data_IF_173362124816
#
_entry.id   IF_173362124816
#
_cell.length_a   1.000
_cell.length_b   1.000
_cell.length_c   1.000
_cell.angle_alpha   90.00
_cell.angle_beta   90.00
_cell.angle_gamma   90.00
#
_symmetry.space_group_name_H-M   'P 1'
#
loop_
_entity.id
_entity.type
_entity.pdbx_description
1 polymer ?
#
# COMPACT_ATOMS: atom_id res chain seq x y z
N UNK A 1 23.64 -47.91 30.37
CA UNK A 1 23.04 -47.46 28.88
C UNK A 1 21.95 -47.27 28.69
N UNK A 2 21.76 -46.45 28.16
CA UNK A 2 20.70 -45.37 27.98
C UNK A 2 21.16 -44.52 26.65
N UNK A 3 20.86 -45.03 25.81
CA UNK A 3 21.51 -43.99 23.99
C UNK A 3 19.87 -43.77 23.96
N UNK A 4 20.08 -41.88 23.96
CA UNK A 4 18.94 -41.32 23.63
C UNK A 4 19.25 -41.62 22.26
N UNK A 5 18.37 -42.08 21.76
CA UNK A 5 17.92 -42.28 20.21
C UNK A 5 17.28 -41.05 19.83
N UNK A 6 18.06 -40.15 18.80
CA UNK A 6 17.65 -38.64 18.47
C UNK A 6 16.79 -39.16 17.50
N UNK A 7 15.43 -39.41 17.41
CA UNK A 7 14.48 -39.47 16.17
C UNK A 7 14.24 -38.40 15.44
N UNK A 8 14.35 -38.42 14.52
CA UNK A 8 14.12 -36.76 13.45
C UNK A 8 12.44 -36.92 13.47
N UNK A 9 11.58 -37.93 13.54
CA UNK A 9 10.28 -37.87 13.62
C UNK A 9 10.09 -36.71 14.70
N UNK A 10 10.44 -36.70 15.57
CA UNK A 10 10.57 -35.95 17.05
C UNK A 10 10.49 -34.18 17.12
N UNK A 11 11.43 -33.86 16.41
CA UNK A 11 11.46 -32.44 15.91
C UNK A 11 10.55 -32.03 14.57
N UNK A 12 10.19 -33.24 13.81
CA UNK A 12 9.34 -32.79 12.68
C UNK A 12 7.93 -32.07 13.74
N UNK A 13 7.68 -33.30 14.32
CA UNK A 13 6.42 -33.04 14.74
C UNK A 13 6.31 -32.06 15.99
N UNK A 14 7.30 -31.46 16.37
CA UNK A 14 7.86 -30.35 17.65
C UNK A 14 7.27 -28.99 16.63
N UNK A 15 8.18 -29.05 15.31
CA UNK A 15 8.04 -27.58 14.40
C UNK A 15 6.29 -27.61 14.25
N UNK A 16 6.06 -28.69 13.97
CA UNK A 16 4.49 -29.17 13.16
C UNK A 16 3.82 -28.42 14.34
N UNK A 17 3.87 -28.75 15.33
CA UNK A 17 2.58 -28.39 16.69
C UNK A 17 2.93 -27.17 17.03
N UNK A 18 4.22 -26.61 16.73
CA UNK A 18 4.47 -25.02 17.22
C UNK A 18 3.66 -24.10 16.33
N UNK A 19 3.89 -24.46 14.81
CA UNK A 19 3.44 -23.83 13.72
C UNK A 19 1.74 -23.96 14.24
N UNK A 20 1.05 -24.95 14.55
CA UNK A 20 -0.22 -24.99 14.64
C UNK A 20 -0.61 -24.29 15.80
N UNK A 21 0.08 -24.02 17.19
CA UNK A 21 -0.17 -23.12 18.01
C UNK A 21 -0.46 -21.98 17.44
N UNK A 22 1.23 -21.36 16.80
CA UNK A 22 0.92 -20.20 16.28
C UNK A 22 0.12 -19.45 15.71
N UNK A 23 -0.52 -20.73 14.72
CA UNK A 23 -1.83 -20.63 13.71
C UNK A 23 -3.13 -19.95 14.74
N UNK A 24 -3.58 -20.72 15.26
CA UNK A 24 -4.15 -20.80 16.52
C UNK A 24 -4.66 -19.39 17.52
N UNK A 25 -3.24 -19.39 17.94
CA UNK A 25 -3.09 -17.62 18.34
C UNK A 25 -3.52 -16.36 17.80
N UNK A 26 -2.89 -16.68 16.39
CA UNK A 26 -3.44 -15.83 15.58
C UNK A 26 -4.82 -15.47 15.12
N UNK A 27 -5.22 -16.18 14.85
CA UNK A 27 -6.68 -16.53 14.84
C UNK A 27 -7.45 -15.85 15.72
N UNK A 28 -7.41 -16.68 17.33
CA UNK A 28 -7.82 -16.39 18.20
C UNK A 28 -7.75 -14.50 18.24
N UNK A 29 -6.58 -14.37 18.55
CA UNK A 29 -6.52 -12.92 18.30
C UNK A 29 -6.74 -11.85 17.28
N UNK A 30 -7.43 -12.58 16.04
CA UNK A 30 -8.33 -11.84 15.12
C UNK A 30 -9.82 -12.22 15.25
N UNK A 31 -10.28 -12.96 15.65
CA UNK A 31 -11.11 -13.09 16.15
C UNK A 31 -11.87 -12.09 17.22
N UNK A 32 -11.09 -11.92 17.87
CA UNK A 32 -11.24 -11.11 19.10
C UNK A 32 -11.20 -9.91 18.53
N UNK A 33 -10.77 -9.24 17.44
CA UNK A 33 -10.83 -8.28 16.87
C UNK A 33 -11.77 -7.97 16.30
N UNK A 34 -12.49 -9.14 15.42
CA UNK A 34 -13.73 -9.15 14.65
C UNK A 34 -15.04 -8.83 15.16
N UNK A 35 -14.96 -9.32 16.86
CA UNK A 35 -16.06 -9.79 17.82
C UNK A 35 -16.40 -8.04 17.69
N UNK A 36 -15.27 -7.11 18.25
CA UNK A 36 -15.55 -6.10 18.16
C UNK A 36 -16.03 -4.92 17.10
N UNK A 37 -15.95 -5.45 15.99
CA UNK A 37 -16.02 -4.83 14.87
C UNK A 37 -17.86 -5.18 14.59
N UNK A 38 -18.39 -6.57 14.71
CA UNK A 38 -19.34 -6.95 14.85
C UNK A 38 -20.40 -6.05 15.99
N UNK A 39 -19.90 -5.40 16.97
CA UNK A 39 -20.56 -4.72 17.97
C UNK A 39 -21.28 -3.71 17.46
N UNK A 40 -20.58 -3.27 16.34
CA UNK A 40 -20.69 -2.09 15.58
C UNK A 40 -21.87 -1.89 14.48
N UNK A 41 -22.57 -1.35 13.98
CA UNK A 41 -23.47 -1.57 13.00
C UNK A 41 -22.71 -0.46 11.50
N UNK A 42 -22.96 -1.81 10.28
CA UNK A 42 -21.85 -0.91 8.93
C UNK A 42 -22.01 0.51 8.76
N UNK A 43 -23.68 0.78 9.03
CA UNK A 43 -24.01 2.11 8.74
C UNK A 43 -23.73 2.80 9.44
N UNK A 44 -23.78 2.48 10.91
CA UNK A 44 -22.83 3.44 11.93
C UNK A 44 -21.99 4.14 12.23
N UNK A 45 -20.87 2.78 11.87
CA UNK A 45 -19.76 2.91 11.39
C UNK A 45 -19.49 3.51 9.74
N UNK A 46 -19.79 3.93 9.13
CA UNK A 46 -19.66 4.54 7.69
C UNK A 46 -20.11 5.99 7.94
N UNK A 47 -21.53 6.39 8.77
CA UNK A 47 -21.37 7.54 9.25
C UNK A 47 -20.96 8.39 9.64
N UNK A 48 -19.43 7.60 10.75
CA UNK A 48 -18.72 8.45 11.57
C UNK A 48 -17.46 8.50 10.84
N UNK A 49 -17.04 7.80 9.24
CA UNK A 49 -15.86 8.14 8.86
C UNK A 49 -15.81 8.96 7.76
N UNK A 50 -14.40 9.22 7.30
CA UNK A 50 -14.65 10.42 6.20
C UNK A 50 -14.52 9.70 4.92
N UNK A 51 -14.90 9.92 3.69
CA UNK A 51 -15.19 9.40 2.76
C UNK A 51 -13.66 8.58 2.50
N UNK A 52 -12.29 8.82 2.44
CA UNK A 52 -11.25 8.47 2.34
C UNK A 52 -11.00 7.32 3.59
N UNK A 53 -11.43 7.51 4.99
CA UNK A 53 -11.29 6.11 6.13
C UNK A 53 -12.23 5.06 5.89
N UNK A 54 -13.56 5.54 4.90
CA UNK A 54 -14.67 4.27 5.02
C UNK A 54 -13.70 3.74 3.52
N UNK A 55 -13.35 4.49 2.16
CA UNK A 55 -12.63 3.16 1.25
C UNK A 55 -11.36 2.56 2.17
N UNK A 56 -10.19 3.50 2.92
CA UNK A 56 -9.57 2.60 3.89
C UNK A 56 -10.19 1.58 4.32
N UNK A 57 -11.41 1.36 5.10
CA UNK A 57 -11.77 0.39 5.74
C UNK A 57 -12.41 -0.88 4.61
N UNK A 58 -13.40 -0.85 3.67
CA UNK A 58 -13.54 -1.14 2.71
C UNK A 58 -12.46 -1.84 2.33
N UNK A 59 -11.55 -1.45 1.73
CA UNK A 59 -10.12 -2.36 1.04
C UNK A 59 -9.65 -3.18 2.50
N UNK A 60 -9.63 -2.43 3.70
CA UNK A 60 -8.84 -3.33 4.44
C UNK A 60 -9.50 -4.78 4.43
N UNK A 61 -11.16 -4.61 4.67
CA UNK A 61 -11.86 -5.57 5.21
C UNK A 61 -11.79 -6.52 3.84
N UNK A 62 -11.63 -5.89 2.65
CA UNK A 62 -11.82 -7.02 1.31
C UNK A 62 -10.47 -7.54 1.51
N UNK A 63 -9.73 -7.10 1.93
CA UNK A 63 -8.19 -7.61 1.75
C UNK A 63 -8.22 -8.71 2.70
N UNK A 64 -8.49 -8.40 4.20
CA UNK A 64 -8.77 -9.32 4.98
C UNK A 64 -9.36 -10.78 4.44
N UNK A 65 -10.67 -10.33 3.96
CA UNK A 65 -11.48 -11.70 3.84
C UNK A 65 -10.73 -12.47 2.49
N UNK A 66 -10.06 -12.10 1.46
CA UNK A 66 -9.56 -12.69 0.99
C UNK A 66 -8.28 -13.02 1.18
N UNK A 67 -7.41 -12.75 2.33
CA UNK A 67 -6.19 -13.32 2.85
C UNK A 67 -6.68 -14.40 3.79
N UNK A 68 -8.17 -14.55 4.36
CA UNK A 68 -8.12 -15.45 5.27
C UNK A 68 -8.91 -16.95 4.18
N UNK A 69 -9.52 -16.84 3.39
CA UNK A 69 -9.81 -17.48 2.08
C UNK A 69 -8.33 -18.20 1.43
N UNK A 70 -7.55 -17.43 1.47
CA UNK A 70 -5.90 -18.41 0.83
C UNK A 70 -5.82 -19.39 2.34
N UNK A 71 -5.37 -18.13 3.42
CA UNK A 71 -5.21 -19.45 4.65
C UNK A 71 -5.48 -20.58 4.44
N UNK A 72 -7.23 -20.52 4.62
CA UNK A 72 -8.42 -21.31 4.66
C UNK A 72 -8.21 -22.66 2.75
N UNK A 73 -7.84 -22.19 1.81
CA UNK A 73 -7.48 -23.18 1.07
C UNK A 73 -6.12 -23.45 1.07
N UNK A 74 -5.25 -23.40 1.81
CA UNK A 74 -3.70 -23.95 2.18
C UNK A 74 -3.78 -24.66 3.58
N UNK A 75 -4.87 -24.76 4.29
CA UNK A 75 -5.20 -25.69 5.34
C UNK A 75 -5.88 -26.88 4.65
N UNK A 76 -6.64 -26.75 3.72
CA UNK A 76 -6.82 -27.47 2.79
C UNK A 76 -6.49 -28.33 1.88
N UNK A 77 -5.00 -27.93 1.67
CA UNK A 77 -3.96 -28.71 0.67
C UNK A 77 -4.01 -28.03 -0.58
N UNK A 78 -5.04 -27.28 -1.01
CA UNK A 78 -4.98 -26.42 -2.19
C UNK A 78 -4.13 -25.43 -2.52
N UNK A 79 -3.49 -24.83 -3.17
CA UNK A 79 -2.98 -23.87 -4.00
C UNK A 79 -3.50 -23.05 -4.24
N UNK A 80 -3.66 -21.67 -3.28
CA UNK A 80 -4.76 -20.29 -3.92
C UNK A 80 -4.19 -19.78 -5.24
N UNK A 81 -2.99 -20.14 -5.85
CA UNK A 81 -2.57 -19.06 -6.87
C UNK A 81 -3.01 -20.11 -8.02
N UNK A 82 -3.47 -21.48 -7.80
CA UNK A 82 -4.56 -21.82 -9.13
C UNK A 82 -5.82 -21.53 -8.91
N UNK A 83 -6.23 -20.56 -7.97
CA UNK A 83 -7.91 -20.47 -8.04
C UNK A 83 -8.20 -18.87 -8.49
N UNK A 84 -8.86 -18.50 -8.68
CA UNK A 84 -10.23 -17.16 -8.92
C UNK A 84 -9.31 -16.26 -7.98
N UNK A 85 -8.77 -16.51 -6.22
CA UNK A 85 -7.92 -15.55 -5.26
C UNK A 85 -7.11 -14.98 -5.49
N UNK A 86 -6.24 -15.23 -6.29
CA UNK A 86 -4.75 -14.47 -7.15
C UNK A 86 -5.66 -13.17 -7.98
N UNK A 87 -6.67 -12.94 -8.61
CA UNK A 87 -7.49 -11.95 -9.53
C UNK A 87 -8.03 -10.96 -8.61
N UNK A 88 -8.52 -11.79 -7.24
CA UNK A 88 -9.24 -11.10 -6.39
C UNK A 88 -8.67 -10.04 -6.04
N UNK A 89 -7.34 -10.41 -5.07
CA UNK A 89 -5.99 -10.07 -4.67
C UNK A 89 -5.35 -9.08 -5.35
N UNK A 90 -5.12 -9.21 -7.03
CA UNK A 90 -4.31 -8.25 -7.76
C UNK A 90 -6.16 -7.29 -7.96
N UNK A 91 -6.91 -7.69 -7.66
CA UNK A 91 -8.08 -6.32 -7.70
C UNK A 91 -8.04 -5.41 -6.57
N UNK A 92 -7.81 -6.09 -5.14
CA UNK A 92 -7.66 -5.49 -4.02
C UNK A 92 -6.75 -4.51 -4.35
N UNK A 93 -5.57 -5.10 -4.91
CA UNK A 93 -4.08 -3.93 -4.39
C UNK A 93 -4.20 -3.10 -5.48
N UNK A 94 -4.81 -3.05 -6.85
CA UNK A 94 -5.08 -2.27 -7.82
C UNK A 94 -5.76 -0.98 -6.92
N UNK A 95 -7.22 -1.05 -6.31
CA UNK A 95 -7.89 -0.47 -5.69
C UNK A 95 -7.02 0.11 -4.30
N UNK A 96 -6.11 -0.38 -3.91
CA UNK A 96 -5.01 0.14 -2.64
C UNK A 96 -4.24 1.36 -3.42
N UNK A 97 -3.69 0.72 -4.50
CA UNK A 97 -2.84 1.48 -5.23
C UNK A 97 -3.52 3.08 -5.92
N UNK A 98 -4.93 3.17 -6.12
CA UNK A 98 -5.47 3.91 -6.65
C UNK A 98 -5.96 4.77 -5.35
N UNK A 99 -6.32 4.51 -3.90
CA UNK A 99 -6.33 5.07 -2.94
C UNK A 99 -5.05 5.87 -1.86
N UNK A 100 -3.93 5.61 -2.57
CA UNK A 100 -2.86 5.96 -1.67
C UNK A 100 -2.70 6.99 -3.01
N UNK A 101 -2.92 7.31 -4.11
CA UNK A 101 -2.49 8.18 -5.22
C UNK A 101 -3.52 9.32 -4.80
N UNK A 102 -4.68 8.90 -4.41
CA UNK A 102 -5.22 10.14 -3.81
C UNK A 102 -4.87 10.68 -2.57
N UNK A 103 -3.85 9.79 -1.33
CA UNK A 103 -3.52 10.61 -0.89
C UNK A 103 -2.25 11.12 -1.08
N UNK A 104 -1.34 10.57 -1.34
CA UNK A 104 -0.42 10.54 -2.11
C UNK A 104 -0.36 12.80 -3.03
N UNK A 105 -1.86 12.43 -3.10
CA UNK A 105 -1.89 13.56 -4.60
C UNK A 105 -2.43 14.78 -3.09
N UNK A 106 -3.16 14.35 -2.15
CA UNK A 106 -3.19 15.77 -0.97
C UNK A 106 -2.63 15.76 -0.25
N UNK A 107 -1.34 15.59 0.02
CA UNK A 107 0.06 15.88 0.94
C UNK A 107 1.38 16.04 -0.33
N UNK A 108 0.72 16.26 -1.84
CA UNK A 108 1.77 16.97 -2.30
C UNK A 108 1.74 18.48 -2.59
N UNK A 109 3.01 18.83 -2.50
CA UNK A 109 3.54 20.30 -2.60
C UNK A 109 2.56 20.90 -3.45
N UNK A 110 2.23 21.24 -3.78
CA UNK A 110 1.26 22.54 -4.31
C UNK A 110 2.32 23.68 -4.95
N UNK A 111 2.34 23.55 -6.31
CA UNK A 111 3.15 24.53 -7.01
C UNK A 111 2.49 25.77 -7.59
N UNK A 112 2.83 26.96 -6.24
CA UNK A 112 2.24 28.04 -6.46
C UNK A 112 2.11 28.93 -8.53
N UNK A 113 1.31 28.61 -9.20
CA UNK A 113 1.54 28.81 -10.62
C UNK A 113 1.33 30.31 -10.67
N UNK A 114 1.25 31.26 -9.92
CA UNK A 114 1.66 32.65 -10.17
C UNK A 114 3.38 32.88 -9.97
N UNK A 115 3.70 32.80 -8.67
CA UNK A 115 4.92 32.42 -8.73
C UNK A 115 5.83 31.67 -9.79
N UNK A 116 5.59 30.36 -10.47
CA UNK A 116 5.87 29.61 -11.38
C UNK A 116 6.04 30.56 -12.30
N UNK A 117 4.66 31.72 -13.16
CA UNK A 117 4.26 32.46 -13.95
C UNK A 117 5.68 33.57 -14.05
N UNK A 118 5.48 34.27 -12.72
CA UNK A 118 7.08 35.38 -12.31
C UNK A 118 8.37 34.91 -12.63
N UNK A 119 8.38 33.60 -12.37
CA UNK A 119 9.77 33.16 -12.63
C UNK A 119 10.27 32.91 -14.10
N UNK A 120 9.03 31.74 -14.80
CA UNK A 120 9.38 31.72 -16.09
C UNK A 120 9.52 33.37 -17.13
N UNK A 121 9.01 34.07 -17.18
CA UNK A 121 8.38 35.38 -17.69
C UNK A 121 9.89 36.37 -17.39
N UNK A 122 10.38 36.43 -15.50
CA UNK A 122 11.85 36.74 -15.77
C UNK A 122 12.89 35.84 -16.54
N UNK A 123 12.69 34.82 -16.68
CA UNK A 123 14.23 33.75 -17.06
C UNK A 123 13.90 33.92 -18.47
N UNK A 124 12.59 34.35 -19.79
CA UNK A 124 12.71 34.64 -20.47
C UNK A 124 13.03 36.09 -21.19
N UNK A 125 12.77 36.97 -20.30
CA UNK A 125 13.31 38.72 -19.84
C UNK A 125 14.87 38.78 -20.25
N UNK A 126 15.47 37.96 -19.24
CA UNK A 126 16.96 37.78 -19.37
C UNK A 126 17.59 37.32 -20.27
N UNK A 127 17.12 35.75 -21.02
CA UNK A 127 17.43 35.61 -22.09
C UNK A 127 17.58 36.32 -22.98
N UNK A 128 16.43 37.32 -23.30
CA UNK A 128 16.42 37.96 -24.76
C UNK A 128 17.62 39.36 -24.36
N UNK A 129 17.51 39.31 -23.10
CA UNK A 129 18.21 40.89 -22.80
C UNK A 129 19.73 40.41 -22.77
N UNK A 130 20.08 39.30 -22.06
CA UNK A 130 21.39 38.52 -22.45
C UNK A 130 22.22 38.44 -23.99
N UNK A 131 20.96 38.08 -24.41
CA UNK A 131 20.96 37.92 -26.09
C UNK A 131 21.55 38.88 -26.86
N UNK A 132 20.48 40.33 -26.49
CA UNK A 132 20.69 41.28 -27.13
C UNK A 132 22.33 42.46 -26.52
N UNK A 133 22.63 41.62 -25.64
CA UNK A 133 24.06 42.41 -25.21
C UNK A 133 25.18 41.30 -25.92
N UNK A 134 24.68 40.48 -26.11
CA UNK A 134 25.80 39.55 -26.99
C UNK A 134 25.93 40.19 -28.43
N UNK A 135 24.63 40.56 -29.38
CA UNK A 135 24.88 40.96 -30.60
C UNK A 135 25.39 42.75 -30.85
N UNK A 136 25.39 43.64 -29.67
CA UNK A 136 25.73 44.66 -29.46
C UNK A 136 26.86 44.64 -29.46
N UNK A 137 27.82 43.71 -28.90
CA UNK A 137 29.15 43.05 -28.28
C UNK A 137 30.35 43.20 -29.92
N UNK A 138 29.51 42.16 -30.89
CA UNK A 138 30.27 41.51 -31.83
C UNK A 138 30.01 42.99 -32.69
N UNK A 139 28.77 43.70 -32.78
CA UNK A 139 29.26 45.30 -33.72
C UNK A 139 30.22 45.87 -33.28
N UNK A 140 30.48 46.09 -32.33
CA UNK A 140 31.69 46.64 -31.31
C UNK A 140 33.25 46.38 -31.78
N UNK A 141 33.32 45.26 -32.12
CA UNK A 141 34.67 44.33 -32.00
C UNK A 141 34.92 44.57 -33.79
N UNK A 142 34.37 44.45 -34.88
CA UNK A 142 34.10 44.96 -36.80
C UNK A 142 34.90 45.99 -36.68
N UNK A 143 35.22 47.25 -36.34
CA UNK A 143 36.09 48.19 -36.56
C UNK A 143 37.70 47.86 -36.69
#
# INVERSE_FOLDING_TARGET
MTTTSNRPDAEVEADFNARASQLESSLNELETFLSRLDSVSYTALHENLTPLDQARFDLTAAYTLNSLMWAYLRTRGVDPKQTLLKSELDRVKSYMDKLKSVVDRQTAARIDKQATTRLMRNALWEQAHSKNKRMKKDDQQTD
#
